data_IF_858316303052
#
_entry.id   IF_858316303052
#
_cell.length_a   1.000
_cell.length_b   1.000
_cell.length_c   1.000
_cell.angle_alpha   90.00
_cell.angle_beta   90.00
_cell.angle_gamma   90.00
#
_symmetry.space_group_name_H-M   'P 1'
#
loop_
_entity.id
_entity.type
_entity.pdbx_description
1 polymer ?
#
# COMPACT_ATOMS: atom_id res chain seq x y z
N UNK A 1 1.65 -8.35 -18.53
CA UNK A 1 1.82 -8.04 -16.96
C UNK A 1 0.87 -7.44 -16.41
N UNK A 2 0.47 -7.74 -15.02
CA UNK A 2 -0.60 -7.16 -14.65
C UNK A 2 -0.04 -6.22 -13.35
N UNK A 3 0.79 -5.18 -13.08
CA UNK A 3 1.64 -4.87 -12.00
C UNK A 3 1.31 -3.62 -11.32
N UNK A 4 1.33 -3.63 -10.47
CA UNK A 4 1.22 -2.08 -9.28
C UNK A 4 2.58 -1.36 -9.68
N UNK A 5 2.01 -0.10 -9.85
CA UNK A 5 3.39 0.79 -10.19
C UNK A 5 2.97 2.41 -9.20
N UNK A 6 4.10 2.82 -8.88
CA UNK A 6 4.65 4.27 -8.59
C UNK A 6 5.26 5.02 -9.08
N UNK A 7 4.67 6.24 -9.04
CA UNK A 7 5.69 7.12 -10.03
C UNK A 7 5.42 8.46 -9.67
N UNK A 8 5.79 9.51 -10.45
CA UNK A 8 6.41 10.57 -10.26
C UNK A 8 5.91 11.44 -11.43
N UNK A 9 4.95 12.49 -11.73
CA UNK A 9 4.78 13.32 -12.68
C UNK A 9 5.41 14.91 -12.45
N UNK A 10 6.27 15.58 -12.84
CA UNK A 10 6.46 17.60 -13.11
C UNK A 10 5.34 18.04 -13.61
N UNK A 11 5.37 19.11 -12.76
CA UNK A 11 4.34 20.18 -12.72
C UNK A 11 4.53 21.43 -12.94
N UNK A 12 3.83 22.24 -12.95
CA UNK A 12 4.49 23.47 -12.90
C UNK A 12 5.05 23.71 -11.76
N UNK A 13 4.41 23.61 -10.47
CA UNK A 13 5.09 23.89 -8.86
C UNK A 13 5.42 22.53 -8.30
N UNK A 14 6.04 21.72 -8.78
CA UNK A 14 6.69 20.97 -8.40
C UNK A 14 6.39 19.21 -8.92
N UNK A 15 5.82 18.54 -8.05
CA UNK A 15 5.73 17.09 -8.40
C UNK A 15 4.45 16.90 -7.78
N UNK A 16 3.72 15.99 -8.63
CA UNK A 16 2.27 15.25 -8.20
C UNK A 16 3.03 13.45 -8.04
N UNK A 17 2.67 12.55 -6.85
CA UNK A 17 3.00 11.15 -6.85
C UNK A 17 1.41 10.46 -7.56
N UNK A 18 2.07 9.78 -8.21
CA UNK A 18 0.81 8.91 -8.68
C UNK A 18 0.97 7.23 -8.68
N UNK A 19 -0.23 6.57 -8.52
CA UNK A 19 -0.36 4.89 -8.40
C UNK A 19 -1.11 4.30 -9.49
N UNK A 20 -0.63 3.07 -10.12
CA UNK A 20 -1.72 2.66 -11.01
C UNK A 20 -2.09 1.32 -10.59
N UNK A 21 -2.94 0.93 -10.33
CA UNK A 21 -3.80 0.11 -9.77
C UNK A 21 -3.79 -1.12 -11.06
N UNK A 22 -3.51 -2.52 -10.99
CA UNK A 22 -3.34 -3.23 -11.77
C UNK A 22 -5.27 -4.05 -12.68
N UNK A 23 -5.79 -3.15 -12.15
CA UNK A 23 -7.31 -3.17 -12.84
C UNK A 23 -7.88 -2.10 -13.37
N UNK A 24 -7.01 -0.69 -13.29
CA UNK A 24 -6.97 0.37 -13.92
C UNK A 24 -5.96 0.86 -14.87
N UNK A 25 -6.92 1.17 -16.14
CA UNK A 25 -5.41 1.62 -17.28
C UNK A 25 -4.90 2.60 -17.05
N UNK A 26 -5.19 3.46 -16.39
CA UNK A 26 -5.21 5.11 -16.08
C UNK A 26 -4.34 5.35 -14.56
N UNK A 27 -3.25 6.12 -14.33
CA UNK A 27 -2.23 6.56 -13.20
C UNK A 27 -3.54 7.64 -12.43
N UNK A 28 -3.37 7.24 -10.86
CA UNK A 28 -4.32 7.64 -10.28
C UNK A 28 -3.05 8.54 -9.04
N UNK A 29 -3.41 10.16 -9.73
CA UNK A 29 -3.07 11.15 -8.77
C UNK A 29 -2.79 11.39 -7.09
N UNK A 30 -2.52 11.11 -6.31
CA UNK A 30 -2.44 11.11 -4.89
C UNK A 30 -3.22 12.38 -4.63
N UNK A 31 -4.17 12.63 -3.96
CA UNK A 31 -4.96 13.75 -3.23
C UNK A 31 -5.16 13.76 -2.17
N UNK A 32 -5.35 15.10 -1.30
CA UNK A 32 -5.69 15.35 -0.49
C UNK A 32 -7.35 14.93 0.63
N UNK A 33 -7.16 15.25 1.22
CA UNK A 33 -8.90 14.91 2.28
C UNK A 33 -9.86 15.12 1.94
N UNK A 34 -9.68 16.54 0.40
CA UNK A 34 -10.51 16.92 0.00
C UNK A 34 -10.84 16.48 -1.29
N UNK A 35 -9.91 15.41 -2.02
CA UNK A 35 -9.70 14.94 -3.44
C UNK A 35 -9.35 16.29 -4.20
N UNK A 36 -8.66 16.77 -3.83
CA UNK A 36 -7.17 17.63 -4.68
C UNK A 36 -6.24 17.07 -5.03
N UNK A 37 -5.55 17.10 -6.26
CA UNK A 37 -4.21 16.81 -6.16
C UNK A 37 -2.93 17.50 -5.37
N UNK A 38 -2.55 16.40 -4.51
CA UNK A 38 -0.90 17.20 -4.07
C UNK A 38 0.36 17.68 -4.70
N UNK A 39 0.42 18.68 -4.59
CA UNK A 39 1.49 19.13 -5.49
C UNK A 39 2.92 19.08 -4.49
N UNK A 40 3.73 18.25 -4.50
CA UNK A 40 4.78 17.68 -3.71
C UNK A 40 6.02 19.14 -4.22
N UNK A 41 7.20 19.56 -3.26
CA UNK A 41 8.29 20.53 -3.48
C UNK A 41 9.27 19.62 -4.49
N UNK A 42 9.48 18.27 -4.08
CA UNK A 42 10.51 17.69 -4.49
C UNK A 42 9.86 15.83 -4.99
N UNK A 43 10.71 15.74 -5.66
CA UNK A 43 10.34 14.10 -6.70
C UNK A 43 9.99 13.03 -5.42
N UNK A 44 11.29 13.48 -4.74
CA UNK A 44 11.24 12.16 -3.64
C UNK A 44 10.21 12.34 -2.67
N UNK A 45 9.68 13.23 -2.10
CA UNK A 45 8.57 13.48 -1.22
C UNK A 45 7.18 13.27 -2.27
N UNK A 46 6.93 13.30 -3.27
CA UNK A 46 6.02 12.92 -4.74
C UNK A 46 5.94 11.72 -4.50
N UNK A 47 7.28 10.47 -4.64
CA UNK A 47 7.41 9.35 -5.00
C UNK A 47 6.92 8.49 -3.43
N UNK A 48 7.41 8.90 -2.49
CA UNK A 48 6.95 8.34 -0.84
C UNK A 48 5.47 8.34 -0.69
N UNK A 49 4.79 9.72 -1.22
CA UNK A 49 3.39 9.63 -0.56
C UNK A 49 3.11 8.61 -2.03
N UNK A 50 3.04 8.58 -2.98
CA UNK A 50 2.68 7.51 -3.55
C UNK A 50 2.74 6.08 -2.90
N UNK A 51 3.63 6.18 -2.49
CA UNK A 51 3.95 4.72 -1.88
C UNK A 51 3.39 4.31 -0.92
N UNK A 52 3.25 5.54 -0.03
CA UNK A 52 2.23 5.51 1.13
C UNK A 52 0.43 5.04 1.05
N UNK A 53 0.31 6.12 -0.09
CA UNK A 53 -1.13 5.91 -0.97
C UNK A 53 -0.74 4.36 -1.72
N UNK A 54 -0.45 3.91 -1.79
CA UNK A 54 -0.30 2.09 -2.35
C UNK A 54 -0.61 1.13 -1.11
N UNK A 55 0.57 1.93 0.14
CA UNK A 55 0.55 0.59 1.08
C UNK A 55 -1.64 1.16 1.75
N UNK A 56 -1.82 2.21 2.31
CA UNK A 56 -3.15 2.50 2.41
C UNK A 56 -4.44 2.02 1.39
N UNK A 57 -3.73 1.96 0.21
CA UNK A 57 -4.69 1.17 -1.01
C UNK A 57 -4.91 -0.76 -0.61
N UNK A 58 -3.87 -1.13 -0.30
CA UNK A 58 -3.29 -2.19 -0.17
C UNK A 58 -3.95 -3.09 1.16
N UNK A 59 -3.96 -2.20 1.91
CA UNK A 59 -4.32 -2.56 3.59
C UNK A 59 -5.86 -1.96 3.89
N UNK A 60 -6.69 -1.47 2.76
CA UNK A 60 -7.93 -1.15 2.75
C UNK A 60 -8.55 -2.46 3.24
N UNK A 61 -9.69 -2.61 3.94
CA UNK A 61 -10.64 -4.26 4.39
C UNK A 61 -11.11 -3.99 3.07
N UNK A 62 -11.03 -5.66 2.55
CA UNK A 62 -11.56 -6.10 2.00
C UNK A 62 -13.17 -5.91 1.89
N UNK A 63 -14.15 -5.07 1.59
CA UNK A 63 -15.27 -5.45 1.24
C UNK A 63 -15.86 -6.19 0.81
N UNK A 64 -16.64 -7.32 0.99
CA UNK A 64 -17.33 -8.40 0.58
C UNK A 64 -18.48 -7.88 1.36
N UNK A 65 -19.55 -7.46 0.57
CA UNK A 65 -20.44 -7.03 0.82
C UNK A 65 -21.32 -6.38 2.25
N UNK A 66 -20.66 -5.49 2.14
CA UNK A 66 -21.04 -4.55 3.08
C UNK A 66 -20.45 -4.73 5.22
N UNK A 67 -20.10 -5.95 4.81
CA UNK A 67 -18.99 -6.28 5.90
C UNK A 67 -17.41 -5.65 5.92
N UNK A 68 -17.36 -4.67 6.65
CA UNK A 68 -16.30 -4.53 7.30
C UNK A 68 -15.24 -5.66 7.90
N UNK A 69 -14.31 -6.31 6.88
CA UNK A 69 -13.56 -7.69 7.47
C UNK A 69 -12.24 -6.78 8.26
N UNK A 70 -12.57 -6.68 9.16
CA UNK A 70 -11.09 -6.49 9.67
C UNK A 70 -9.59 -7.47 9.55
N UNK A 71 -8.55 -6.67 8.86
CA UNK A 71 -7.56 -7.52 8.19
C UNK A 71 -6.70 -8.45 9.82
N UNK A 72 -7.41 -9.19 9.72
CA UNK A 72 -6.58 -10.31 10.94
C UNK A 72 -5.42 -10.73 10.40
N UNK A 73 -3.88 -9.70 10.90
CA UNK A 73 -2.61 -10.26 10.44
C UNK A 73 -1.97 -10.86 11.44
N UNK A 74 -2.65 -12.24 11.22
CA UNK A 74 -1.92 -13.57 11.60
C UNK A 74 -0.01 -13.92 11.32
N UNK A 75 0.43 -13.18 10.68
CA UNK A 75 1.18 -13.40 10.14
C UNK A 75 2.79 -13.86 11.44
N UNK A 76 2.39 -13.29 12.19
CA UNK A 76 3.39 -13.52 13.52
C UNK A 76 3.27 -14.79 14.15
N UNK A 77 2.85 -15.33 13.75
CA UNK A 77 2.00 -16.73 14.68
C UNK A 77 2.78 -17.80 13.59
N UNK A 78 3.15 -17.81 12.32
CA UNK A 78 3.61 -18.21 11.51
C UNK A 78 5.55 -18.25 11.26
N UNK A 79 5.90 -16.95 12.24
CA UNK A 79 7.55 -16.43 12.42
C UNK A 79 7.54 -17.24 14.54
N UNK A 80 6.94 -18.08 14.92
CA UNK A 80 7.41 -18.23 16.00
C UNK A 80 8.29 -20.42 16.05
N UNK A 81 9.12 -20.51 16.57
CA UNK A 81 10.12 -21.38 16.30
C UNK A 81 9.33 -22.57 16.86
N UNK A 82 9.31 -23.72 16.54
CA UNK A 82 8.59 -24.41 16.96
C UNK A 82 9.41 -25.01 18.44
N UNK A 83 9.02 -25.22 19.59
CA UNK A 83 9.52 -25.70 20.57
C UNK A 83 10.28 -26.96 19.98
N UNK A 84 11.53 -27.28 20.36
CA UNK A 84 12.05 -28.29 20.68
C UNK A 84 11.62 -29.27 21.88
N UNK A 85 10.81 -30.29 21.23
CA UNK A 85 9.91 -31.27 21.66
C UNK A 85 11.47 -32.17 22.56
N UNK A 86 11.69 -32.12 24.18
CA UNK A 86 12.33 -32.30 25.02
C UNK A 86 12.25 -34.15 24.31
N UNK A 87 12.71 -34.62 23.95
CA UNK A 87 13.29 -36.44 23.37
C UNK A 87 13.82 -36.79 25.01
N UNK A 88 13.67 -37.31 25.63
CA UNK A 88 13.54 -37.48 27.20
C UNK A 88 13.49 -39.08 27.01
N UNK A 89 14.02 -40.16 27.36
CA UNK A 89 13.35 -41.24 28.02
C UNK A 89 13.34 -42.18 26.75
N UNK A 90 14.20 -43.00 26.47
CA UNK A 90 14.12 -44.82 26.64
C UNK A 90 16.07 -45.20 27.61
#
# INVERSE_FOLDING_TARGET
MNEFQIGTEAVADGHHGWIRKVHRATNEIVRDSRGEPIVFATQDAAKAAAGEAMVAYLNTPMLRDGARVEAIFKAEAFFKPKPATAAGVA
#
